data_IF_017330640860
#
_entry.id   IF_017330640860
#
_cell.length_a   1.000
_cell.length_b   1.000
_cell.length_c   1.000
_cell.angle_alpha   90.00
_cell.angle_beta   90.00
_cell.angle_gamma   90.00
#
_symmetry.space_group_name_H-M   'P 1'
#
loop_
_entity.id
_entity.type
_entity.pdbx_description
1 polymer ?
#
# COMPACT_ATOMS: atom_id res chain seq x y z
N UNK A 1 -6.96 -5.25 14.23
CA UNK A 1 -6.20 -4.29 14.72
C UNK A 1 -6.03 -3.04 13.83
N UNK A 2 -4.98 -1.97 14.21
CA UNK A 2 -4.76 -0.90 12.95
C UNK A 2 -3.41 -0.74 13.37
N UNK A 3 -2.87 -0.31 12.11
CA UNK A 3 -1.42 0.05 12.20
C UNK A 3 -1.19 1.60 11.41
N UNK A 4 -0.82 2.14 11.97
CA UNK A 4 -0.40 4.01 11.84
C UNK A 4 0.86 3.88 10.72
N UNK A 5 1.23 4.73 9.90
CA UNK A 5 2.37 5.32 9.23
C UNK A 5 2.33 6.36 8.57
N UNK A 6 3.45 7.21 8.30
CA UNK A 6 3.86 8.73 8.40
C UNK A 6 3.41 8.69 6.99
N UNK A 7 2.45 9.24 6.11
CA UNK A 7 2.04 9.48 4.88
C UNK A 7 3.09 10.49 4.25
N UNK A 8 4.52 9.83 3.63
CA UNK A 8 5.66 10.54 3.14
C UNK A 8 5.27 11.02 1.63
N UNK A 9 6.14 11.11 0.22
CA UNK A 9 6.04 10.83 -0.57
C UNK A 9 5.65 9.56 -1.22
N UNK A 10 4.72 8.32 0.00
CA UNK A 10 4.79 7.39 -0.75
C UNK A 10 3.30 6.70 -1.75
N UNK A 11 3.62 6.43 -2.64
CA UNK A 11 2.49 5.93 -3.50
C UNK A 11 2.35 4.91 -2.77
N UNK A 12 0.70 4.58 -1.97
CA UNK A 12 0.44 4.07 -1.52
C UNK A 12 -0.20 2.61 -2.29
N UNK A 13 -0.77 2.98 -3.62
CA UNK A 13 -1.50 2.03 -4.62
C UNK A 13 -0.34 0.75 -5.07
N UNK A 14 1.14 1.84 -5.07
CA UNK A 14 2.18 1.29 -5.56
C UNK A 14 3.13 0.40 -4.97
N UNK A 15 3.14 0.35 -3.29
CA UNK A 15 3.15 -0.19 -2.46
C UNK A 15 2.53 -1.48 -2.07
N UNK A 16 0.92 -0.89 -1.97
CA UNK A 16 0.06 -1.98 -1.72
C UNK A 16 0.18 -3.00 -3.00
N UNK A 17 0.20 -3.04 -4.06
CA UNK A 17 0.54 -3.41 -5.19
C UNK A 17 1.97 -4.78 -4.86
N UNK A 18 2.77 -4.13 -4.40
CA UNK A 18 4.43 -4.95 -4.36
C UNK A 18 3.85 -5.77 -3.30
N UNK A 19 2.92 -5.54 -2.26
CA UNK A 19 2.50 -6.19 -0.95
C UNK A 19 1.60 -7.48 -1.48
N UNK A 20 1.35 -7.23 -2.61
CA UNK A 20 0.20 -8.24 -3.41
C UNK A 20 -1.07 -8.08 -2.82
N UNK A 21 -1.73 -6.74 -2.86
CA UNK A 21 -2.85 -6.35 -3.06
C UNK A 21 -3.70 -5.54 -3.47
N UNK A 22 -4.62 -6.55 -3.92
CA UNK A 22 -5.37 -5.91 -5.24
C UNK A 22 -6.62 -4.67 -4.53
N UNK A 23 -6.79 -3.10 -5.25
CA UNK A 23 -7.76 -2.28 -4.88
C UNK A 23 -9.02 -2.98 -5.58
N UNK A 24 -9.90 -2.63 -4.89
CA UNK A 24 -11.41 -2.87 -4.70
C UNK A 24 -12.28 -1.65 -4.41
N UNK A 25 -13.38 -1.45 -5.46
CA UNK A 25 -13.93 -0.43 -5.11
C UNK A 25 -15.64 -0.40 -4.87
N UNK A 26 -15.73 -0.55 -3.64
CA UNK A 26 -17.22 -0.96 -3.42
C UNK A 26 -18.25 0.35 -4.06
N UNK A 27 -18.91 -0.27 -4.98
CA UNK A 27 -19.65 1.06 -6.00
C UNK A 27 -20.70 1.41 -4.62
N UNK A 28 -21.35 0.83 -3.55
CA UNK A 28 -22.34 0.78 -2.98
C UNK A 28 -22.39 2.29 -1.69
N UNK A 29 -20.66 1.54 -0.96
CA UNK A 29 -20.29 2.61 -0.49
C UNK A 29 -19.14 3.80 -0.48
N UNK A 30 -19.08 3.94 -1.72
CA UNK A 30 -17.67 4.97 -2.40
C UNK A 30 -16.29 4.74 -1.83
N UNK A 31 -16.33 3.57 -1.10
CA UNK A 31 -15.01 3.37 -0.36
C UNK A 31 -14.41 2.57 -1.40
N UNK A 32 -13.03 3.38 -1.72
CA UNK A 32 -11.82 1.90 -2.24
C UNK A 32 -10.98 1.33 -0.82
N UNK A 33 -11.04 -0.28 -0.91
CA UNK A 33 -10.21 -1.06 -0.20
C UNK A 33 -9.66 -2.01 -1.04
N UNK A 34 -8.99 -2.95 -0.27
CA UNK A 34 -7.55 -3.97 -0.70
C UNK A 34 -7.90 -5.27 0.14
N UNK A 35 -7.69 -6.28 -1.03
CA UNK A 35 -7.73 -7.24 -0.83
C UNK A 35 -6.72 -8.36 -1.16
N UNK A 36 -6.07 -8.93 -0.53
CA UNK A 36 -5.07 -10.27 -0.48
C UNK A 36 -5.87 -11.95 -0.75
N UNK A 37 -5.94 -12.46 -2.05
CA UNK A 37 -6.48 -13.63 -1.39
C UNK A 37 -5.66 -14.44 -0.97
N UNK A 38 -5.86 -15.20 -0.19
CA UNK A 38 -4.78 -16.38 0.36
C UNK A 38 -5.31 -18.09 -0.34
N UNK A 39 -6.09 -18.22 -1.21
CA UNK A 39 -6.51 -19.21 -1.78
C UNK A 39 -7.21 -18.92 -3.36
N UNK A 40 -7.34 -19.50 -4.50
CA UNK A 40 -7.60 -19.23 -5.75
C UNK A 40 -8.89 -19.09 -5.46
N UNK A 41 -9.88 -19.14 -4.74
CA UNK A 41 -11.02 -19.31 -4.51
C UNK A 41 -11.75 -17.72 -3.56
N UNK A 42 -12.67 -17.41 -3.32
CA UNK A 42 -12.95 -16.12 -3.06
C UNK A 42 -12.49 -15.88 -1.56
N UNK A 43 -12.75 -16.66 -0.40
CA UNK A 43 -11.98 -16.93 0.47
C UNK A 43 -10.98 -18.24 1.21
N UNK A 44 -10.23 -17.76 2.22
CA UNK A 44 -10.13 -17.08 2.75
C UNK A 44 -9.25 -15.92 2.09
N UNK A 45 -10.03 -14.66 2.59
CA UNK A 45 -8.94 -13.64 1.91
C UNK A 45 -8.25 -12.15 2.92
N UNK A 46 -7.16 -11.55 3.19
CA UNK A 46 -7.12 -10.22 3.76
C UNK A 46 -7.93 -9.35 2.97
N UNK A 47 -9.11 -8.41 4.06
CA UNK A 47 -9.40 -7.16 3.56
C UNK A 47 -9.25 -5.83 4.34
N UNK A 48 -8.50 -4.67 3.60
CA UNK A 48 -7.82 -4.00 4.04
C UNK A 48 -8.62 -2.48 3.66
N UNK A 49 -8.64 -1.75 4.50
CA UNK A 49 -9.38 -0.40 4.64
C UNK A 49 -8.21 0.59 4.94
N UNK A 50 -8.42 1.21 4.04
CA UNK A 50 -6.71 2.23 4.54
C UNK A 50 -7.77 3.91 4.41
N UNK A 51 -7.63 4.80 5.14
CA UNK A 51 -7.91 5.63 5.94
C UNK A 51 -6.66 6.62 6.10
N UNK A 52 -6.76 7.71 5.44
CA UNK A 52 -5.59 8.85 5.46
C UNK A 52 -6.18 9.97 6.44
N UNK A 53 -5.57 10.26 7.55
CA UNK A 53 -5.78 11.29 8.95
C UNK A 53 -4.43 12.32 8.77
N UNK A 54 -4.44 13.18 7.73
CA UNK A 54 -3.75 14.34 8.09
C UNK A 54 -2.27 14.09 7.36
N UNK A 55 -1.16 13.55 8.41
CA UNK A 55 -0.05 12.93 7.61
C UNK A 55 -0.14 11.22 8.21
N UNK A 56 -0.87 10.88 8.80
CA UNK A 56 -1.00 9.63 8.93
C UNK A 56 -1.60 8.69 8.26
N UNK A 57 -1.60 7.23 7.61
CA UNK A 57 -2.36 6.55 6.53
C UNK A 57 -3.10 4.73 8.47
N UNK A 58 -3.80 4.82 8.25
CA UNK A 58 -4.69 4.03 9.29
C UNK A 58 -4.69 2.82 8.56
N UNK A 59 -4.25 1.95 8.12
CA UNK A 59 -4.46 0.37 8.18
C UNK A 59 -5.83 -0.39 8.80
N UNK A 60 -6.94 -0.63 7.98
CA UNK A 60 -7.72 -1.33 9.27
C UNK A 60 -7.67 -2.78 8.77
N UNK A 61 -6.86 -3.85 8.94
CA UNK A 61 -7.08 -5.47 8.19
C UNK A 61 -7.68 -6.76 8.89
N UNK A 62 -8.20 -6.72 8.34
CA UNK A 62 -9.13 -7.89 8.63
C UNK A 62 -9.14 -9.24 7.78
N UNK A 63 -9.40 -10.88 8.34
CA UNK A 63 -9.37 -11.86 8.30
C UNK A 63 -10.71 -12.30 7.51
N UNK A 64 -11.22 -12.21 5.98
CA UNK A 64 -12.40 -12.57 5.83
C UNK A 64 -11.90 -14.54 5.88
N UNK A 65 -12.81 -15.04 6.56
CA UNK A 65 -12.81 -16.03 6.33
C UNK A 65 -13.48 -17.44 5.56
N UNK A 66 -14.93 -16.70 5.20
CA UNK A 66 -16.30 -17.52 4.37
C UNK A 66 -17.10 -16.66 4.03
N UNK A 67 -18.28 -16.71 2.94
CA UNK A 67 -19.06 -16.13 2.58
C UNK A 67 -20.31 -15.52 3.36
N UNK A 68 -20.69 -16.32 4.12
CA UNK A 68 -22.18 -16.15 4.45
C UNK A 68 -21.65 -15.19 5.55
N UNK A 69 -22.77 -14.04 5.05
CA UNK A 69 -23.12 -13.16 6.13
C UNK A 69 -24.59 -13.73 6.68
N UNK A 70 -24.89 -14.23 7.56
CA UNK A 70 -26.08 -15.09 8.12
C UNK A 70 -26.78 -13.49 8.52
N UNK A 71 -28.25 -13.42 7.96
CA UNK A 71 -28.97 -12.04 7.82
C UNK A 71 -29.70 -11.75 9.92
N UNK A 72 -28.61 -12.79 10.53
CA UNK A 72 -29.43 -12.23 12.06
C UNK A 72 -27.76 -12.54 12.93
N UNK A 73 -26.57 -12.78 12.61
CA UNK A 73 -25.20 -12.75 13.12
C UNK A 73 -24.60 -11.39 12.59
N UNK A 74 -24.26 -10.54 14.07
CA UNK A 74 -23.74 -9.05 13.82
C UNK A 74 -22.12 -9.78 13.18
N UNK A 75 -21.53 -9.53 12.16
CA UNK A 75 -20.72 -9.98 11.44
C UNK A 75 -18.97 -10.15 12.45
N UNK A 76 -19.59 -10.84 13.33
CA UNK A 76 -17.81 -10.69 14.50
C UNK A 76 -16.98 -12.15 13.28
N UNK A 77 -17.56 -12.42 12.78
CA UNK A 77 -16.15 -13.49 11.63
C UNK A 77 -15.36 -12.59 11.10
N UNK A 78 -14.91 -11.37 11.24
CA UNK A 78 -13.64 -10.53 11.18
C UNK A 78 -12.87 -10.62 12.30
N UNK A 79 -11.97 -11.92 12.04
CA UNK A 79 -10.65 -12.13 13.20
C UNK A 79 -9.96 -11.06 12.77
N UNK A 80 -9.97 -9.74 14.19
CA UNK A 80 -9.25 -9.16 14.20
C UNK A 80 -7.92 -9.18 14.87
N UNK A 81 -7.63 -10.40 15.13
CA UNK A 81 -6.38 -10.91 16.81
C UNK A 81 -5.71 -12.28 16.37
N UNK A 82 -6.20 -13.27 14.99
CA UNK A 82 -5.26 -14.21 14.95
C UNK A 82 -4.21 -13.30 14.35
N UNK A 83 -3.03 -14.68 14.84
CA UNK A 83 -1.65 -14.42 14.31
C UNK A 83 -1.52 -14.56 13.15
N UNK A 84 -2.33 -14.88 12.48
CA UNK A 84 -2.36 -14.43 10.79
C UNK A 84 -2.57 -13.25 10.65
N UNK A 85 -3.19 -12.12 10.89
CA UNK A 85 -3.52 -10.93 10.91
C UNK A 85 -2.15 -9.68 11.66
N UNK A 86 -1.82 -10.31 12.61
CA UNK A 86 -0.75 -9.64 13.21
C UNK A 86 0.73 -10.05 12.68
N UNK A 87 0.65 -11.29 12.24
CA UNK A 87 2.21 -11.74 10.92
C UNK A 87 2.08 -10.65 9.59
N UNK A 88 0.71 -10.75 9.15
CA UNK A 88 0.64 -9.70 7.71
C UNK A 88 0.82 -8.34 7.80
N UNK A 89 0.33 -7.52 9.53
CA UNK A 89 0.79 -6.77 9.57
C UNK A 89 2.18 -5.90 10.07
N UNK A 90 3.00 -7.13 10.49
CA UNK A 90 4.21 -7.28 10.55
C UNK A 90 4.94 -7.21 8.92
N UNK A 91 4.60 -7.73 8.65
CA UNK A 91 5.23 -8.20 7.16
C UNK A 91 5.03 -6.90 5.84
N UNK A 92 4.09 -6.38 6.38
CA UNK A 92 3.37 -4.86 5.96
C UNK A 92 4.79 -3.67 6.61
N UNK A 93 4.69 -3.59 7.69
CA UNK A 93 6.04 -2.58 8.10
C UNK A 93 7.25 -2.91 7.79
N UNK A 94 7.78 -4.29 7.70
CA UNK A 94 8.75 -4.63 7.59
C UNK A 94 8.88 -3.99 5.94
N UNK A 95 8.12 -4.70 4.84
CA UNK A 95 8.55 -3.90 3.29
C UNK A 95 8.16 -2.48 3.51
N UNK A 96 7.57 -1.38 4.39
CA UNK A 96 7.41 -0.12 4.86
C UNK A 96 8.71 0.43 4.80
N UNK A 97 9.48 -0.35 5.75
CA UNK A 97 10.72 0.18 6.41
C UNK A 97 11.61 -0.02 5.25
N UNK A 98 11.93 -0.97 4.37
CA UNK A 98 12.31 -1.13 3.36
C UNK A 98 12.34 -0.43 1.94
N UNK A 99 10.72 0.12 2.08
CA UNK A 99 10.90 0.80 1.18
C UNK A 99 11.23 2.49 1.15
N UNK A 100 10.89 2.76 2.86
CA UNK A 100 11.72 4.01 3.41
C UNK A 100 13.09 3.98 2.85
N UNK A 101 13.96 3.45 3.40
CA UNK A 101 15.30 2.47 3.82
C UNK A 101 15.85 3.27 1.59
N UNK A 102 15.02 2.62 0.57
CA UNK A 102 15.19 2.70 -0.61
C UNK A 102 15.19 4.31 -0.94
N UNK A 103 13.91 4.61 -0.50
CA UNK A 103 14.08 6.48 -0.86
C UNK A 103 15.02 7.07 -0.23
N UNK A 104 15.44 6.96 0.70
CA UNK A 104 16.72 7.87 1.20
C UNK A 104 17.57 7.61 0.71
N UNK A 105 18.14 6.22 0.21
CA UNK A 105 19.48 6.10 -0.80
C UNK A 105 19.48 6.84 -2.03
N UNK A 106 18.46 6.93 -2.88
CA UNK A 106 18.35 7.53 -4.12
C UNK A 106 18.31 9.02 -4.17
N UNK A 107 17.58 9.59 -2.87
CA UNK A 107 17.22 10.89 -2.98
C UNK A 107 19.09 11.70 -2.54
N UNK A 108 19.79 10.72 -1.99
CA UNK A 108 21.57 10.92 -1.45
C UNK A 108 21.99 10.98 -2.93
N UNK A 109 22.14 9.81 -3.96
CA UNK A 109 22.78 9.69 -5.38
C UNK A 109 22.55 10.99 -6.47
N UNK A 110 21.16 11.52 -6.25
CA UNK A 110 20.54 12.59 -7.46
C UNK A 110 20.81 13.97 -7.04
N UNK A 111 21.80 13.84 -6.13
CA UNK A 111 22.29 15.52 -5.14
C UNK A 111 24.02 15.14 -5.95
N UNK A 112 24.47 13.86 -6.38
CA UNK A 112 25.70 13.60 -6.78
C UNK A 112 25.91 13.56 -8.01
N UNK A 113 26.34 14.47 -9.25
CA UNK A 113 26.45 14.72 -10.29
C UNK A 113 25.74 15.25 -11.26
N UNK A 114 25.07 16.45 -11.43
CA UNK A 114 24.91 17.29 -12.54
C UNK A 114 25.76 18.25 -12.97
N UNK A 115 26.86 17.23 -13.71
CA UNK A 115 27.35 18.54 -14.39
C UNK A 115 26.90 19.08 -15.36
N UNK A 116 26.73 20.65 -15.57
CA UNK A 116 25.63 21.02 -16.96
C UNK A 116 26.42 19.71 -17.87
N UNK A 117 25.22 19.27 -18.71
CA UNK A 117 25.29 18.48 -19.85
C UNK A 117 26.21 19.81 -20.91
N UNK A 118 26.78 19.47 -21.52
CA UNK A 118 27.84 20.46 -22.74
C UNK A 118 26.73 20.83 -23.88
N UNK A 119 26.45 22.01 -24.36
CA UNK A 119 25.21 22.95 -25.06
C UNK A 119 25.33 21.13 -26.36
N UNK A 120 23.55 21.10 -26.48
CA UNK A 120 23.42 20.24 -27.05
C UNK A 120 24.16 20.76 -29.31
N UNK A 121 24.12 19.61 -29.95
CA UNK A 121 25.12 20.32 -31.20
C UNK A 121 23.68 20.49 -32.15
N UNK A 122 22.60 20.16 -31.49
CA UNK A 122 21.14 21.27 -31.87
C UNK A 122 21.35 22.50 -32.04
N UNK A 123 21.85 23.23 -30.69
CA UNK A 123 21.60 24.42 -29.80
C UNK A 123 23.09 24.88 -30.93
N UNK A 124 24.12 24.17 -31.49
CA UNK A 124 25.31 24.82 -32.24
C UNK A 124 25.16 25.11 -33.64
N UNK A 125 23.91 24.02 -33.97
CA UNK A 125 23.34 24.44 -35.65
C UNK A 125 22.79 25.48 -35.78
N UNK A 126 21.87 25.88 -34.72
CA UNK A 126 20.27 26.75 -35.25
C UNK A 126 21.31 28.21 -34.70
N UNK A 127 21.97 28.64 -34.60
CA UNK A 127 22.64 30.15 -34.07
C UNK A 127 21.44 30.98 -33.42
N UNK A 128 21.39 30.71 -32.22
CA UNK A 128 20.77 32.05 -31.30
C UNK A 128 21.52 32.30 -30.29
#
# INVERSE_FOLDING_TARGET
MQLKLSTGTLNLYAFLRTCGYLPIHDRISGKNSFVRKLSSGHYPRFHLYVKTEGNEIIFNLHLDQNANRYQNQNAHNADYDSDKVKAELERINQLFLAEKSQTTIVSKQSSIIRKPAPKSWFEKLLGR
#
